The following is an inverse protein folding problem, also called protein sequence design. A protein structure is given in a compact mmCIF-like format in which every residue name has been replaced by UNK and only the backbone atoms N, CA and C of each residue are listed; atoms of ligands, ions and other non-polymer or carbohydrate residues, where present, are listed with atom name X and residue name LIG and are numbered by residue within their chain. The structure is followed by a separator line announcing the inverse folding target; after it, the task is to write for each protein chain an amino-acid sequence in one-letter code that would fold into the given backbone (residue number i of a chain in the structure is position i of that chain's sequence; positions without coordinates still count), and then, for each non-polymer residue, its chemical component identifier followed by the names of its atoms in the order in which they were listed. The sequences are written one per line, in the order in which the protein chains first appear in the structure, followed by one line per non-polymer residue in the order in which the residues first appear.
data_IF_590959791266
#
_entry.id   IF_590959791266
#
_cell.length_a   1.000
_cell.length_b   1.000
_cell.length_c   1.000
_cell.angle_alpha   90.00
_cell.angle_beta   90.00
_cell.angle_gamma   90.00
#
_symmetry.space_group_name_H-M   'P 1'
#
loop_
_entity.id
_entity.type
_entity.pdbx_description
1 polymer ?
#
# COMPACT_ATOMS: atom_id res chain seq x y z
N UNK A 1 -9.98 7.27 0.03
CA UNK A 1 -9.15 8.10 -0.81
C UNK A 1 -9.63 7.61 -2.11
N UNK A 2 -9.44 8.97 -2.73
CA UNK A 2 -10.16 9.11 -4.48
C UNK A 2 -8.04 7.94 -5.45
N UNK A 3 -7.34 8.46 -4.91
CA UNK A 3 -6.32 8.38 -5.39
C UNK A 3 -5.61 6.77 -5.37
N UNK A 4 -5.57 6.42 -4.19
CA UNK A 4 -4.80 4.97 -3.84
C UNK A 4 -6.16 4.11 -3.42
N UNK A 5 -7.10 3.85 -3.74
CA UNK A 5 -8.38 3.09 -3.29
C UNK A 5 -8.21 1.00 -2.91
N UNK A 6 -6.82 1.24 -2.89
CA UNK A 6 -6.12 -0.32 -2.35
C UNK A 6 -5.81 -0.30 -0.73
N UNK A 7 -5.48 0.94 -0.16
CA UNK A 7 -5.55 0.80 1.14
C UNK A 7 -6.81 1.70 1.59
N UNK A 8 -7.12 0.92 2.92
CA UNK A 8 -8.14 1.10 3.67
C UNK A 8 -7.60 2.43 4.68
N UNK A 9 -8.34 3.32 4.37
CA UNK A 9 -8.01 4.56 5.50
C UNK A 9 -8.78 4.45 6.61
N UNK A 10 -8.04 3.79 7.66
CA UNK A 10 -8.24 3.63 9.03
C UNK A 10 -7.54 4.04 10.23
N UNK A 11 -8.01 4.06 11.18
CA UNK A 11 -7.37 4.56 12.39
C UNK A 11 -5.60 4.42 12.74
N UNK A 12 -5.30 2.98 11.73
CA UNK A 12 -3.79 2.97 11.59
C UNK A 12 -3.14 3.72 11.03
N UNK A 13 -3.77 4.58 9.32
CA UNK A 13 -3.03 5.56 9.18
C UNK A 13 -3.01 6.54 9.49
N UNK A 14 -4.03 7.32 10.30
CA UNK A 14 -4.06 8.03 11.09
C UNK A 14 -3.11 7.86 12.40
N UNK A 15 -2.55 7.02 12.87
CA UNK A 15 -1.58 6.16 13.71
C UNK A 15 -0.27 6.34 13.25
N UNK A 16 -0.30 5.80 11.79
CA UNK A 16 1.22 6.33 11.26
C UNK A 16 1.50 7.75 11.28
N UNK A 17 0.96 8.23 10.35
CA UNK A 17 1.18 9.67 10.62
C UNK A 17 1.21 10.69 12.28
N UNK A 18 0.61 9.95 12.76
CA UNK A 18 0.39 10.57 14.62
C UNK A 18 2.26 9.69 15.01
N UNK A 19 2.46 8.60 14.41
CA UNK A 19 4.15 7.86 15.63
C UNK A 19 5.09 8.65 14.43
N UNK A 20 4.81 9.13 13.90
CA UNK A 20 5.87 10.48 13.31
C UNK A 20 6.85 9.76 12.19
N UNK A 21 6.34 8.99 11.54
CA UNK A 21 6.92 8.51 9.61
C UNK A 21 6.08 9.68 9.15
N UNK A 22 7.30 10.98 8.96
CA UNK A 22 7.39 12.03 8.07
C UNK A 22 7.84 11.50 7.09
N UNK A 23 7.57 10.70 6.59
CA UNK A 23 7.78 10.29 4.70
C UNK A 23 6.98 11.26 3.78
N UNK A 24 7.63 11.86 2.91
CA UNK A 24 6.77 12.64 2.11
C UNK A 24 5.98 11.42 1.18
N UNK A 25 5.77 10.43 1.15
CA UNK A 25 5.30 8.86 0.80
C UNK A 25 2.95 9.09 1.68
N UNK A 26 3.61 9.31 2.50
CA UNK A 26 2.28 9.58 3.37
C UNK A 26 1.13 10.71 3.25
N UNK A 27 1.86 11.47 2.48
CA UNK A 27 1.35 13.00 1.82
C UNK A 27 0.69 12.77 0.44
N UNK A 28 1.95 12.09 -0.58
CA UNK A 28 1.84 11.55 -1.63
C UNK A 28 0.18 10.28 -2.06
N UNK A 29 0.23 9.90 -0.74
CA UNK A 29 -0.78 9.03 -0.76
C UNK A 29 -1.74 9.23 -0.65
N UNK A 30 -2.29 10.43 0.04
CA UNK A 30 -3.41 10.93 -0.87
C UNK A 30 -3.63 11.93 -2.05
N UNK A 31 -2.63 12.47 -2.34
CA UNK A 31 -2.62 13.79 -3.43
C UNK A 31 -1.93 12.94 -5.04
N UNK A 32 -1.70 11.64 -5.04
CA UNK A 32 -1.08 10.72 -6.07
C UNK A 32 -1.34 9.50 -5.96
N UNK A 33 -1.13 8.91 -7.15
CA UNK A 33 -1.31 7.36 -7.47
C UNK A 33 0.20 6.82 -7.06
N UNK A 34 0.30 6.24 -5.77
CA UNK A 34 2.19 5.47 -5.82
C UNK A 34 2.17 4.78 -7.21
N UNK A 35 3.81 4.48 -7.09
CA UNK A 35 4.11 3.85 -8.08
C UNK A 35 4.75 2.57 -7.30
N UNK A 36 5.14 1.42 -8.13
CA UNK A 36 4.74 0.20 -7.99
C UNK A 36 5.83 0.08 -6.40
N UNK A 37 7.56 0.51 -7.15
CA UNK A 37 8.73 0.49 -5.76
C UNK A 37 8.16 1.05 -4.45
N UNK A 38 7.20 2.87 -4.74
CA UNK A 38 7.03 3.20 -3.33
C UNK A 38 5.56 2.21 -3.14
N UNK A 39 5.12 1.88 -3.46
CA UNK A 39 4.13 1.09 -3.07
C UNK A 39 4.61 -0.15 -2.13
N UNK A 40 5.88 -0.94 -2.89
CA UNK A 40 6.82 -1.54 -2.15
C UNK A 40 7.49 -1.26 -0.93
N UNK A 41 8.01 0.02 -0.58
CA UNK A 41 8.36 0.53 0.73
C UNK A 41 7.45 0.83 1.56
N UNK A 42 6.13 0.81 0.91
CA UNK A 42 5.01 1.42 2.01
C UNK A 42 4.58 0.09 2.98
N UNK A 43 4.02 -0.55 1.58
CA UNK A 43 3.92 -2.27 2.64
C UNK A 43 5.12 -2.69 3.39
N UNK A 44 6.44 -2.19 3.07
CA UNK A 44 7.67 -3.00 3.87
C UNK A 44 7.40 -2.34 5.26
N UNK A 45 7.21 -1.19 5.39
CA UNK A 45 7.00 0.06 6.26
C UNK A 45 5.82 -0.28 7.01
N UNK A 46 4.61 -0.39 6.54
CA UNK A 46 3.52 -0.71 7.07
C UNK A 46 3.59 -2.68 8.26
N UNK A 47 4.34 -3.34 7.08
CA UNK A 47 4.36 -4.65 8.13
C UNK A 47 5.64 -5.14 8.90
N UNK A 48 6.36 -4.06 8.54
CA UNK A 48 7.71 -4.16 8.70
C UNK A 48 8.82 -5.45 8.13
N UNK A 49 8.71 -5.84 7.10
CA UNK A 49 8.72 -6.61 6.31
C UNK A 49 9.36 -6.16 5.16
N UNK A 50 10.64 -6.41 5.42
CA UNK A 50 11.63 -5.66 4.01
C UNK A 50 11.68 -6.68 2.56
N UNK A 51 11.65 -7.92 2.89
CA UNK A 51 11.88 -9.17 2.12
C UNK A 51 10.61 -9.49 0.66
N UNK A 52 9.99 -7.87 0.26
CA UNK A 52 8.69 -7.95 -0.52
C UNK A 52 9.59 -8.50 -1.92
N UNK A 53 8.54 -8.88 -2.81
CA UNK A 53 9.08 -9.51 -4.18
C UNK A 53 8.89 -8.24 -4.99
N UNK A 54 9.99 -7.57 -6.05
CA UNK A 54 9.68 -6.36 -6.81
C UNK A 54 8.68 -6.54 -7.73
N UNK A 55 7.59 -5.69 -7.38
CA UNK A 55 6.24 -5.52 -8.32
C UNK A 55 6.29 -5.82 -9.95
N UNK A 56 7.68 -4.51 -9.89
CA UNK A 56 7.81 -4.58 -11.58
C UNK A 56 8.66 -5.85 -12.09
N UNK A 57 8.70 -6.20 -11.28
CA UNK A 57 8.99 -8.25 -11.92
C UNK A 57 8.25 -9.45 -11.91
N UNK A 58 7.42 -9.39 -10.74
CA UNK A 58 6.53 -10.59 -10.43
C UNK A 58 5.38 -9.59 -9.41
N UNK A 59 4.50 -8.90 -10.02
CA UNK A 59 3.51 -8.18 -9.72
C UNK A 59 2.70 -9.03 -8.74
N UNK A 60 2.46 -10.43 -9.44
CA UNK A 60 1.69 -11.68 -8.99
C UNK A 60 1.89 -12.12 -7.38
N UNK A 61 3.67 -12.33 -7.41
CA UNK A 61 4.30 -12.82 -6.34
C UNK A 61 3.89 -11.28 -5.39
N UNK A 62 4.04 -10.46 -5.28
CA UNK A 62 3.87 -9.36 -4.45
C UNK A 62 2.69 -9.36 -4.33
N UNK A 63 2.07 -9.29 -5.12
CA UNK A 63 0.77 -8.92 -4.29
C UNK A 63 -0.26 -10.21 -3.11
N UNK A 64 0.77 -11.43 -3.74
CA UNK A 64 0.05 -12.68 -3.22
C UNK A 64 0.86 -12.53 -1.69
N UNK A 65 2.17 -12.09 -1.61
CA UNK A 65 3.20 -12.06 -0.27
C UNK A 65 2.27 -10.62 0.13
N UNK A 66 1.74 -9.60 -0.37
CA UNK A 66 1.27 -8.98 0.85
C UNK A 66 0.28 -9.00 1.00
N UNK A 67 -0.96 -9.83 0.82
CA UNK A 67 -2.16 -10.05 1.02
C UNK A 67 -1.84 -11.44 2.33
N UNK A 68 -0.92 -11.85 2.07
CA UNK A 68 -0.89 -13.36 3.18
C UNK A 68 -0.31 -12.32 4.55
N UNK A 69 0.79 -11.08 4.69
CA UNK A 69 0.79 -10.48 5.94
C UNK A 69 -0.40 -9.62 6.41
N UNK A 70 -1.61 -9.01 5.26
CA UNK A 70 -2.89 -8.55 5.81
C UNK A 70 -3.63 -9.44 6.19
N UNK A 71 -3.62 -10.89 5.73
CA UNK A 71 -4.34 -11.76 6.18
C UNK A 71 -4.03 -11.90 7.78
N UNK A 72 -2.76 -11.85 8.21
CA UNK A 72 -1.80 -12.17 9.31
C UNK A 72 -2.15 -10.80 10.30
N UNK A 73 -2.06 -9.87 10.10
CA UNK A 73 -2.37 -8.68 10.56
C UNK A 73 -3.60 -8.45 10.92
N UNK A 74 -3.81 -7.64 12.10
CA UNK A 74 -5.18 -7.59 12.80
C UNK A 74 -6.14 -6.67 11.81
N UNK A 75 -7.54 -7.14 11.40
CA UNK A 75 -8.89 -5.97 10.69
C UNK A 75 -8.90 -5.25 11.33
N UNK A 76 -8.60 -4.16 10.47
CA UNK A 76 -8.46 -2.70 10.71
C UNK A 76 -9.93 -1.93 10.62
N UNK A 77 -10.44 -1.22 11.70
CA UNK A 77 -11.74 -0.35 11.23
C UNK A 77 -11.38 0.27 10.37
N UNK A 78 -12.39 0.31 9.16
CA UNK A 78 -12.35 1.42 7.76
C UNK A 78 -13.30 2.10 8.12
N UNK A 79 -13.06 3.41 8.58
CA UNK A 79 -14.19 4.92 8.99
C UNK A 79 -14.76 5.18 7.63
N UNK A 80 -14.61 4.36 6.90
CA UNK A 80 -15.69 4.70 5.30
C UNK A 80 -16.76 3.94 5.00
N UNK A 81 -16.98 2.74 5.14
CA UNK A 81 -17.47 1.45 5.55
C UNK A 81 -18.56 0.80 6.50
N UNK A 82 -17.94 1.29 7.61
CA UNK A 82 -17.79 0.92 9.18
C UNK A 82 -17.63 -0.48 9.79
N UNK A 83 -17.22 -1.06 9.07
CA UNK A 83 -16.38 -2.08 9.16
C UNK A 83 -14.95 -2.90 9.35
N UNK A 84 -14.60 -3.81 9.78
CA UNK A 84 -13.42 -3.94 10.21
C UNK A 84 -12.95 -4.55 8.85
N UNK A 85 -12.05 -4.15 8.19
CA UNK A 85 -11.48 -4.57 7.33
C UNK A 85 -10.50 -5.28 7.03
N UNK A 86 -9.64 -5.48 5.98
CA UNK A 86 -7.95 -5.86 6.07
C UNK A 86 -7.46 -4.36 5.23
N UNK A 87 -6.03 -4.76 6.26
CA UNK A 87 -5.49 -2.95 5.66
C UNK A 87 -5.80 -2.78 4.16
N UNK A 88 -5.36 -3.79 3.57
CA UNK A 88 -5.21 -3.80 1.77
C UNK A 88 -5.94 -4.44 0.86
N UNK A 89 -6.49 -3.75 -0.03
CA UNK A 89 -7.59 -4.60 -1.11
C UNK A 89 -6.92 -5.14 -1.90
N UNK A 90 -6.15 -6.23 -1.64
CA UNK A 90 -5.29 -7.03 -2.74
C UNK A 90 -5.75 -7.17 -4.38
N UNK A 91 -7.09 -7.20 -4.53
CA UNK A 91 -7.49 -6.70 -5.83
C UNK A 91 -7.64 -5.28 -6.60
N UNK A 92 -7.52 -4.21 -5.69
CA UNK A 92 -7.03 -2.79 -6.18
C UNK A 92 -6.02 -2.78 -5.72
N UNK A 93 -5.08 -3.42 -4.91
CA UNK A 93 -3.54 -3.52 -4.54
C UNK A 93 -2.87 -4.01 -6.52
N UNK A 94 -3.14 -5.30 -6.87
CA UNK A 94 -3.16 -5.75 -7.84
C UNK A 94 -3.42 -4.88 -8.89
N UNK A 95 -4.53 -4.01 -9.14
CA UNK A 95 -4.64 -2.92 -10.45
C UNK A 95 -3.73 -1.56 -10.31
N UNK A 96 -3.53 -1.51 -9.53
CA UNK A 96 -2.41 -0.15 -8.90
C UNK A 96 -0.92 -0.40 -9.42
N UNK A 97 -0.61 -1.63 -9.40
CA UNK A 97 1.09 -2.09 -9.72
C UNK A 97 0.07 -3.10 -11.04
N UNK A 98 -0.28 -3.61 -11.79
CA UNK A 98 -0.33 -4.02 -12.72
C UNK A 98 -0.49 -2.45 -14.31
N UNK A 99 -1.47 -1.90 -13.77
CA UNK A 99 -1.58 -0.28 -14.69
C UNK A 99 -0.48 0.49 -15.05
N UNK A 100 0.56 0.43 -13.94
CA UNK A 100 1.77 0.84 -14.30
C UNK A 100 2.61 0.58 -15.70
N UNK A 101 1.59 0.84 -16.61
CA UNK A 101 2.63 0.59 -17.75
C UNK A 101 3.85 1.32 -17.97
N UNK A 102 5.16 0.50 -17.49
CA UNK A 102 6.73 0.51 -17.90
C UNK A 102 6.80 2.52 -18.37
N UNK A 103 6.39 3.17 -18.35
CA UNK A 103 6.34 4.60 -18.61
C UNK A 103 6.24 5.76 -18.29
N UNK A 104 7.72 5.82 -17.26
CA UNK A 104 8.46 7.12 -16.75
C UNK A 104 9.07 6.88 -15.39
N UNK A 105 10.03 5.95 -15.15
CA UNK A 105 10.91 6.62 -13.84
C UNK A 105 11.75 6.98 -14.30
N UNK A 106 12.60 8.30 -15.18
CA UNK A 106 14.15 8.27 -15.46
C UNK A 106 14.81 8.37 -13.92
N UNK A 107 15.92 8.10 -13.89
CA UNK A 107 17.22 8.54 -12.93
C UNK A 107 16.69 9.60 -12.01
N UNK A 108 17.58 8.94 -10.69
CA UNK A 108 17.91 9.61 -9.56
C UNK A 108 19.38 9.04 -9.41
#
# INVERSE_FOLDING_TARGET
MKVNPWLVYGEAIHHARQFGVRDKLFDLLDETALQPPQIKQLCAMLFGESALPEPEVDAKAFVDAVKDLADKAPRVHDVRTGHAAHWIDAKALKRAVTKYDGGGCAIL
#
